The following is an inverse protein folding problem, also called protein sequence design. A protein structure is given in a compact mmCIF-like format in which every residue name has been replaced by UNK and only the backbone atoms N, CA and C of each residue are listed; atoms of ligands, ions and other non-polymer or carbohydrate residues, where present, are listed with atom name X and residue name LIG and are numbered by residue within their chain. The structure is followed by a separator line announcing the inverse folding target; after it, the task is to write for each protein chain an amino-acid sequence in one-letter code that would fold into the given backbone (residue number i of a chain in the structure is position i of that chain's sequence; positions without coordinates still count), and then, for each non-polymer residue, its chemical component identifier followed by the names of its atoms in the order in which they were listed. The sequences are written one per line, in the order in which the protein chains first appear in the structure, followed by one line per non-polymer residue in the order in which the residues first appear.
data_IF_464737852104
#
_entry.id   IF_464737852104
#
_cell.length_a   1.000
_cell.length_b   1.000
_cell.length_c   1.000
_cell.angle_alpha   90.00
_cell.angle_beta   90.00
_cell.angle_gamma   90.00
#
_symmetry.space_group_name_H-M   'P 1'
#
loop_
_entity.id
_entity.type
_entity.pdbx_description
1 polymer ?
#
# COMPACT_ATOMS: atom_id res chain seq x y z
N UNK A 1 -30.19 4.06 -12.15
CA UNK A 1 -31.11 4.74 -10.40
C UNK A 1 -29.68 4.70 -9.24
N UNK A 2 -28.79 5.08 -9.41
CA UNK A 2 -27.31 5.50 -8.45
C UNK A 2 -27.60 5.81 -7.47
N UNK A 3 -27.58 5.31 -6.34
CA UNK A 3 -27.97 5.45 -5.07
C UNK A 3 -26.72 6.69 -4.14
N UNK A 4 -27.16 7.62 -4.19
CA UNK A 4 -26.11 8.73 -3.98
C UNK A 4 -25.38 8.82 -2.34
N UNK A 5 -26.13 7.70 -1.75
CA UNK A 5 -25.41 7.31 -0.18
C UNK A 5 -24.17 6.85 0.20
N UNK A 6 -23.55 6.27 -1.00
CA UNK A 6 -22.35 5.61 -1.11
C UNK A 6 -21.08 6.64 -0.80
N UNK A 7 -21.12 8.07 -1.31
CA UNK A 7 -20.53 9.15 -0.31
C UNK A 7 -20.43 9.65 0.64
N UNK A 8 -20.88 9.05 2.15
CA UNK A 8 -20.79 9.52 2.97
C UNK A 8 -19.88 10.13 4.00
N UNK A 9 -19.86 11.49 3.84
CA UNK A 9 -19.01 12.56 4.79
C UNK A 9 -17.83 11.55 5.76
N UNK A 10 -16.47 11.88 5.23
CA UNK A 10 -15.93 11.74 6.28
C UNK A 10 -15.19 12.83 6.59
N UNK A 11 -16.23 13.55 7.23
CA UNK A 11 -15.77 14.91 8.11
C UNK A 11 -15.40 14.22 9.95
N UNK A 12 -13.89 14.64 10.54
CA UNK A 12 -13.57 14.11 11.60
C UNK A 12 -12.76 13.05 12.10
N UNK A 13 -12.44 12.83 10.89
CA UNK A 13 -11.14 11.53 11.44
C UNK A 13 -9.77 12.16 11.84
N UNK A 14 -9.66 12.63 12.61
CA UNK A 14 -8.31 13.16 13.19
C UNK A 14 -7.78 12.11 14.36
N UNK A 15 -6.99 11.28 12.68
CA UNK A 15 -6.28 10.14 12.73
C UNK A 15 -4.72 10.93 12.82
N UNK A 16 -4.03 10.12 13.99
CA UNK A 16 -2.45 10.65 14.95
C UNK A 16 -1.97 10.55 13.02
N UNK A 17 -1.44 11.15 12.75
CA UNK A 17 -0.51 11.30 11.18
C UNK A 17 0.56 10.87 11.85
N UNK A 18 1.66 9.29 11.75
CA UNK A 18 2.74 9.35 11.42
C UNK A 18 2.88 9.63 10.35
N UNK A 19 2.77 11.19 10.10
CA UNK A 19 3.51 11.83 8.81
C UNK A 19 4.90 12.09 8.88
N UNK A 20 5.50 10.91 8.52
CA UNK A 20 6.91 10.91 7.77
C UNK A 20 7.27 12.13 7.23
N UNK A 21 8.15 12.89 7.91
CA UNK A 21 8.56 14.77 7.45
C UNK A 21 8.61 14.60 6.16
N UNK A 22 7.98 14.32 4.94
CA UNK A 22 8.23 14.01 3.64
C UNK A 22 6.94 14.78 3.27
N UNK A 23 7.35 16.20 3.10
CA UNK A 23 6.37 16.97 1.87
C UNK A 23 6.97 17.17 0.56
N UNK A 24 6.23 16.25 -1.06
CA UNK A 24 7.18 16.71 -2.07
C UNK A 24 7.76 17.48 -2.35
N UNK A 25 7.80 18.74 -1.80
CA UNK A 25 7.94 19.95 -2.70
C UNK A 25 9.62 20.39 -2.00
N UNK A 26 9.76 20.04 -0.69
CA UNK A 26 11.26 19.83 0.01
C UNK A 26 12.17 19.04 -0.65
N UNK A 27 13.13 19.81 -0.86
CA UNK A 27 14.51 19.48 -1.61
C UNK A 27 15.29 18.22 -1.17
N UNK A 28 15.38 18.01 0.15
CA UNK A 28 15.63 16.76 0.77
C UNK A 28 14.56 15.80 0.79
N UNK A 29 13.52 16.13 0.85
CA UNK A 29 12.26 15.39 0.70
C UNK A 29 12.44 14.51 -1.21
N UNK A 30 12.55 15.70 -2.06
CA UNK A 30 11.87 14.98 -3.48
C UNK A 30 13.01 14.20 -3.68
N UNK A 31 14.19 13.85 -3.42
CA UNK A 31 15.73 12.69 -3.49
C UNK A 31 14.51 11.69 -3.38
N UNK A 32 14.37 11.18 -1.58
CA UNK A 32 13.70 10.52 -1.06
C UNK A 32 12.51 10.07 -1.52
N UNK A 33 11.28 10.56 -2.15
CA UNK A 33 9.93 10.65 -2.75
C UNK A 33 10.04 9.98 -4.27
N UNK A 34 11.04 10.05 -4.79
CA UNK A 34 11.23 10.00 -6.17
C UNK A 34 12.04 8.45 -5.89
N UNK A 35 12.90 8.26 -5.27
CA UNK A 35 13.53 7.01 -4.96
C UNK A 35 12.46 6.11 -4.47
N UNK A 36 11.48 6.42 -3.61
CA UNK A 36 10.32 5.51 -3.04
C UNK A 36 9.62 5.33 -4.60
N UNK A 37 9.13 6.50 -5.41
CA UNK A 37 8.16 6.06 -6.51
C UNK A 37 8.74 5.17 -7.28
N UNK A 38 10.39 4.77 -7.66
CA UNK A 38 10.94 3.92 -8.32
C UNK A 38 10.78 3.03 -8.09
N UNK A 39 10.82 2.45 -6.43
CA UNK A 39 10.89 1.02 -6.13
C UNK A 39 9.47 0.59 -6.34
N UNK A 40 8.38 1.41 -6.11
CA UNK A 40 7.45 0.68 -6.55
C UNK A 40 6.85 0.80 -8.11
N UNK A 41 7.60 1.60 -9.10
CA UNK A 41 7.69 1.56 -10.76
C UNK A 41 7.91 0.32 -11.28
N UNK A 42 9.67 -0.58 -10.35
CA UNK A 42 10.26 -1.51 -10.76
C UNK A 42 9.16 -2.68 -9.79
N UNK A 43 8.80 -2.58 -9.05
CA UNK A 43 8.10 -4.05 -7.93
C UNK A 43 6.59 -3.94 -9.66
N UNK A 44 5.93 -3.07 -9.33
CA UNK A 44 4.70 -2.70 -10.68
C UNK A 44 5.33 -3.64 -12.26
N UNK A 45 5.94 -3.08 -12.56
CA UNK A 45 6.76 -3.50 -13.80
C UNK A 45 6.93 -4.91 -13.63
N UNK A 46 7.45 -5.62 -12.60
CA UNK A 46 7.64 -7.31 -11.96
C UNK A 46 6.15 -7.78 -12.20
N UNK A 47 5.01 -7.43 -11.70
CA UNK A 47 3.99 -7.80 -11.39
C UNK A 47 3.33 -7.92 -12.78
N UNK A 48 3.43 -6.85 -13.12
CA UNK A 48 3.11 -6.93 -15.04
C UNK A 48 3.47 -7.47 -16.40
N UNK A 49 4.83 -8.12 -15.98
CA UNK A 49 5.53 -8.35 -16.69
C UNK A 49 5.43 -10.24 -15.85
N UNK A 50 4.67 -10.23 -14.75
CA UNK A 50 4.34 -11.78 -14.12
C UNK A 50 5.93 -12.44 -13.94
N UNK A 51 6.69 -11.82 -13.78
CA UNK A 51 7.82 -12.30 -13.07
C UNK A 51 7.58 -12.21 -11.58
N UNK A 52 9.14 -13.46 -10.92
CA UNK A 52 8.65 -14.02 -9.62
C UNK A 52 9.32 -12.78 -8.95
N UNK A 53 8.56 -12.61 -8.20
CA UNK A 53 8.48 -11.69 -6.57
C UNK A 53 8.72 -12.27 -5.33
N UNK A 54 8.57 -13.28 -5.26
CA UNK A 54 8.50 -14.37 -4.13
C UNK A 54 9.94 -14.16 -2.92
N UNK A 55 11.20 -13.48 -3.40
CA UNK A 55 12.06 -12.87 -2.57
C UNK A 55 12.08 -11.76 -2.19
N UNK A 56 11.08 -10.95 -2.77
CA UNK A 56 11.01 -9.44 -1.67
C UNK A 56 10.27 -9.29 -0.73
N UNK A 57 10.01 -8.56 0.04
CA UNK A 57 9.47 -8.32 1.51
C UNK A 57 7.96 -7.15 0.63
N UNK A 58 6.94 -8.15 0.50
CA UNK A 58 5.92 -8.23 0.43
C UNK A 58 4.94 -7.44 0.79
N UNK A 59 5.29 -7.09 2.32
CA UNK A 59 4.93 -6.16 3.75
C UNK A 59 5.14 -5.52 3.15
N UNK A 60 6.38 -4.83 3.05
CA UNK A 60 7.14 -3.47 3.15
C UNK A 60 6.65 -2.56 1.95
N UNK A 61 6.37 -3.80 0.74
CA UNK A 61 6.29 -3.36 -0.72
C UNK A 61 4.65 -2.68 -0.27
N UNK A 62 3.69 -3.29 0.47
CA UNK A 62 2.30 -3.46 0.34
C UNK A 62 1.84 -1.72 1.09
N UNK A 63 3.30 -1.49 2.38
CA UNK A 63 2.77 -0.59 2.94
C UNK A 63 3.33 0.83 2.28
N UNK A 64 4.63 0.51 1.64
CA UNK A 64 4.89 1.67 0.53
C UNK A 64 3.71 2.22 -0.19
N UNK A 65 2.76 1.48 -0.92
CA UNK A 65 1.77 1.54 -1.52
C UNK A 65 0.78 2.61 -0.51
N UNK A 66 0.54 2.08 0.37
CA UNK A 66 -0.43 2.69 1.25
C UNK A 66 0.84 4.03 1.65
N UNK A 67 1.37 4.28 1.90
CA UNK A 67 2.16 5.42 2.18
C UNK A 67 2.32 6.33 1.02
N UNK A 68 2.31 5.82 0.28
CA UNK A 68 2.40 7.29 -1.21
C UNK A 68 0.89 7.45 -1.80
N UNK A 69 0.16 6.23 -1.68
CA UNK A 69 -1.45 6.55 -1.56
C UNK A 69 -1.50 7.71 -0.55
N UNK A 70 -1.75 8.14 0.87
CA UNK A 70 -1.61 8.88 1.73
C UNK A 70 -1.32 10.12 1.63
N UNK A 71 0.03 10.08 0.74
CA UNK A 71 0.51 11.29 0.12
C UNK A 71 -0.19 12.41 -0.57
N UNK A 72 -1.30 11.03 -1.44
CA UNK A 72 -2.35 11.93 -3.07
C UNK A 72 -3.35 11.71 -2.30
N UNK A 73 -4.13 10.96 -1.62
CA UNK A 73 -5.28 11.20 -0.62
C UNK A 73 -5.06 10.34 0.58
N UNK A 74 -5.70 10.91 1.52
CA UNK A 74 -5.54 9.83 2.89
C UNK A 74 -7.01 9.06 2.62
N UNK A 75 -8.32 9.70 2.94
CA UNK A 75 -9.25 8.19 2.78
C UNK A 75 -9.06 7.70 1.33
N UNK A 76 -8.47 7.73 0.27
CA UNK A 76 -7.80 6.69 -0.50
C UNK A 76 -7.26 5.85 -0.08
N UNK A 77 -5.82 6.13 0.81
CA UNK A 77 -5.46 5.14 1.49
C UNK A 77 -5.82 4.26 2.08
N UNK A 78 -7.20 4.79 3.06
CA UNK A 78 -7.87 3.80 3.91
C UNK A 78 -8.61 3.15 2.66
N UNK A 79 -9.28 3.73 2.13
CA UNK A 79 -10.45 2.56 0.86
C UNK A 79 -9.21 1.22 0.96
N UNK A 80 -8.41 2.02 0.07
CA UNK A 80 -7.31 0.50 -0.39
C UNK A 80 -6.73 -0.07 0.77
N UNK A 81 -6.81 0.01 2.55
CA UNK A 81 -6.25 -0.63 3.09
C UNK A 81 -7.60 -1.59 3.59
N UNK A 82 -8.98 -1.14 3.56
CA UNK A 82 -9.76 -1.93 3.94
C UNK A 82 -10.20 -2.77 2.63
N UNK A 83 -9.86 -2.60 1.40
CA UNK A 83 -10.56 -3.61 0.39
C UNK A 83 -8.79 -4.30 0.44
N UNK A 84 -7.79 -4.17 0.44
CA UNK A 84 -6.63 -5.29 -0.15
C UNK A 84 -6.81 -6.44 0.62
N UNK A 85 -6.35 -7.30 0.13
CA UNK A 85 -6.34 -9.07 0.80
C UNK A 85 -4.67 -9.37 0.82
N UNK A 86 -3.84 -8.33 0.74
CA UNK A 86 -2.38 -8.83 0.60
C UNK A 86 -1.72 -8.80 1.96
N UNK A 87 -2.09 -8.54 3.18
CA UNK A 87 -2.36 -9.35 4.45
C UNK A 87 -2.43 -10.57 4.62
N UNK A 88 -3.49 -10.64 4.19
CA UNK A 88 -4.20 -11.95 4.63
C UNK A 88 -3.51 -13.27 3.82
N UNK A 89 -3.45 -12.95 2.46
CA UNK A 89 -2.30 -13.79 1.42
C UNK A 89 -0.95 -13.94 2.06
N UNK A 90 -0.27 -12.97 2.55
CA UNK A 90 0.74 -13.11 2.74
C UNK A 90 1.14 -13.81 4.21
N UNK A 91 0.03 -13.50 4.77
CA UNK A 91 -0.25 -14.84 6.26
C UNK A 91 -0.39 -16.42 6.06
N UNK A 92 -1.11 -16.57 5.21
CA UNK A 92 -1.77 -17.47 4.25
C UNK A 92 -0.26 -18.20 3.88
N UNK A 93 0.44 -17.60 3.12
CA UNK A 93 1.67 -17.89 2.84
C UNK A 93 2.56 -18.31 3.65
N UNK A 94 2.37 -17.50 4.58
CA UNK A 94 3.77 -17.87 6.19
C UNK A 94 3.08 -19.29 6.46
N UNK A 95 1.81 -19.45 7.28
CA UNK A 95 1.55 -20.80 7.65
C UNK A 95 1.90 -21.88 6.80
N UNK A 96 1.60 -21.74 5.39
CA UNK A 96 2.33 -22.47 4.23
C UNK A 96 3.38 -23.30 4.36
N UNK A 97 4.42 -22.02 4.02
CA UNK A 97 6.26 -22.44 4.57
C UNK A 97 6.50 -22.96 6.11
N UNK A 98 5.96 -22.76 6.53
CA UNK A 98 6.14 -22.99 8.05
C UNK A 98 5.65 -23.60 8.93
N UNK A 99 4.40 -24.63 8.25
CA UNK A 99 3.79 -25.75 8.50
C UNK A 99 3.32 -27.01 7.32
N UNK A 100 3.97 -26.21 6.58
CA UNK A 100 3.21 -27.06 5.16
C UNK A 100 2.21 -27.18 4.45
N UNK A 101 1.10 -26.64 5.14
CA UNK A 101 -0.03 -26.67 5.34
C UNK A 101 -0.48 -25.44 3.99
N UNK A 102 -0.98 -25.43 2.92
CA UNK A 102 -1.81 -24.45 2.20
C UNK A 102 -3.04 -24.90 2.22
N UNK A 103 -3.84 -23.52 2.57
CA UNK A 103 -5.53 -23.43 3.03
C UNK A 103 -5.44 -22.51 1.67
N UNK A 104 -6.71 -22.50 1.03
CA UNK A 104 -7.04 -22.15 -0.92
C UNK A 104 -7.78 -21.44 -0.28
#
# INVERSE_FOLDING_TARGET
MDDPARFGVLDDCLMPTRMGTHRPNDARGRKVFLRRIELLRKFRNRVAHHDPIRARDLHKDHDRILDVTALIHPGLAMFLQGHSRVSEVLARRAAAVDHGACQF
#
